data_IF_288352072995
#
_entry.id   IF_288352072995
#
_cell.length_a   1.000
_cell.length_b   1.000
_cell.length_c   1.000
_cell.angle_alpha   90.00
_cell.angle_beta   90.00
_cell.angle_gamma   90.00
#
_symmetry.space_group_name_H-M   'P 1'
#
loop_
_entity.id
_entity.type
_entity.pdbx_description
1 polymer ?
#
# COMPACT_ATOMS: atom_id res chain seq x y z
N UNK A 1 -70.32 34.68 15.73
CA UNK A 1 -69.35 33.10 14.88
C UNK A 1 -68.26 33.26 15.21
N UNK A 2 -67.38 32.80 15.86
CA UNK A 2 -65.70 33.00 16.39
C UNK A 2 -65.07 32.25 15.42
N UNK A 3 -63.76 33.15 15.74
CA UNK A 3 -62.78 32.58 14.76
C UNK A 3 -61.81 31.51 15.85
N UNK A 4 -61.74 30.90 14.98
CA UNK A 4 -61.04 29.65 15.36
C UNK A 4 -59.84 29.63 14.72
N UNK A 5 -58.88 29.90 15.85
CA UNK A 5 -57.31 29.46 16.03
C UNK A 5 -56.84 28.21 15.54
N UNK A 6 -56.26 28.58 14.17
CA UNK A 6 -55.04 26.83 13.60
C UNK A 6 -53.95 27.13 13.73
N UNK A 7 -53.41 26.76 15.18
CA UNK A 7 -52.18 26.31 15.53
C UNK A 7 -51.47 25.87 14.84
N UNK A 8 -50.51 25.51 13.99
CA UNK A 8 -49.27 24.60 13.24
C UNK A 8 -48.66 23.54 14.70
N UNK A 9 -48.95 21.98 13.87
CA UNK A 9 -48.41 21.03 14.82
C UNK A 9 -46.81 21.02 15.14
N UNK A 10 -46.05 20.87 16.56
CA UNK A 10 -45.17 20.90 16.44
C UNK A 10 -43.72 20.53 16.11
N UNK A 11 -42.41 20.96 15.94
CA UNK A 11 -41.69 20.11 14.76
C UNK A 11 -40.86 19.49 16.04
N UNK A 12 -41.35 18.17 16.47
CA UNK A 12 -39.84 16.70 16.54
C UNK A 12 -38.91 17.50 16.90
N UNK A 13 -38.77 17.58 17.80
CA UNK A 13 -37.01 17.91 18.15
C UNK A 13 -36.50 16.31 18.55
N UNK A 14 -35.42 16.15 17.85
CA UNK A 14 -34.69 15.09 17.89
C UNK A 14 -33.23 15.01 18.54
N UNK A 15 -32.91 15.66 19.41
CA UNK A 15 -31.92 15.93 19.76
C UNK A 15 -30.59 14.64 20.86
N UNK A 16 -30.05 14.21 20.90
CA UNK A 16 -28.85 13.27 20.51
C UNK A 16 -28.46 12.12 20.83
N UNK A 17 -28.48 10.92 20.33
CA UNK A 17 -27.95 9.84 20.71
C UNK A 17 -26.85 9.49 20.52
N UNK A 18 -25.98 9.61 21.75
CA UNK A 18 -24.64 9.28 22.23
C UNK A 18 -24.46 8.16 22.29
N UNK A 19 -23.63 7.21 21.00
CA UNK A 19 -22.84 6.07 21.25
C UNK A 19 -21.78 5.96 22.21
N UNK A 20 -20.83 5.04 22.72
CA UNK A 20 -20.04 5.26 23.50
C UNK A 20 -18.47 4.87 22.51
N UNK A 21 -17.43 5.53 23.02
CA UNK A 21 -16.53 5.19 21.85
C UNK A 21 -15.82 3.78 22.07
N UNK A 22 -15.38 3.34 20.84
CA UNK A 22 -14.61 2.24 20.60
C UNK A 22 -13.21 3.40 20.73
N UNK A 23 -12.47 3.02 21.12
CA UNK A 23 -11.26 3.71 21.58
C UNK A 23 -10.29 2.55 20.93
N UNK A 24 -9.36 2.81 20.34
CA UNK A 24 -7.93 1.45 19.65
C UNK A 24 -8.67 1.26 18.04
N UNK A 25 -8.16 2.16 17.15
CA UNK A 25 -6.47 1.82 16.67
C UNK A 25 -6.23 3.38 16.07
N UNK A 26 -4.89 3.91 16.04
CA UNK A 26 -4.77 4.65 14.68
C UNK A 26 -4.49 3.73 13.68
N UNK A 27 -5.59 4.04 12.57
CA UNK A 27 -5.18 3.96 11.72
C UNK A 27 -3.68 4.48 11.29
N UNK A 28 -2.99 3.14 10.84
CA UNK A 28 -1.46 3.53 11.01
C UNK A 28 -1.80 4.52 9.62
N UNK A 29 -1.52 5.88 9.68
CA UNK A 29 -1.67 6.81 8.85
C UNK A 29 0.19 6.93 8.23
N UNK A 30 -0.03 5.35 7.02
CA UNK A 30 0.79 5.75 6.45
C UNK A 30 0.41 7.07 5.59
N UNK A 31 0.87 8.18 5.58
CA UNK A 31 0.74 9.34 4.46
C UNK A 31 1.24 8.49 3.16
N UNK A 32 -0.29 8.90 2.36
CA UNK A 32 -0.69 8.37 1.37
C UNK A 32 -0.47 8.89 0.17
N UNK A 33 1.41 9.55 0.50
CA UNK A 33 1.82 9.99 -0.49
C UNK A 33 2.65 8.76 -1.71
N UNK A 34 2.48 8.82 -2.65
CA UNK A 34 2.25 7.85 -3.75
C UNK A 34 4.28 8.14 -3.47
N UNK A 35 4.98 6.98 -3.51
CA UNK A 35 6.77 7.12 -3.22
C UNK A 35 7.08 7.56 -4.72
N UNK A 36 7.83 8.31 -4.01
CA UNK A 36 8.75 8.98 -5.17
C UNK A 36 10.26 8.11 -5.44
N UNK A 37 10.73 8.45 -7.11
CA UNK A 37 11.75 7.91 -7.53
C UNK A 37 12.92 8.03 -6.70
N UNK A 38 12.81 9.58 -6.27
CA UNK A 38 13.89 9.83 -5.56
C UNK A 38 13.97 9.13 -3.84
N UNK A 39 13.25 9.20 -3.52
CA UNK A 39 13.09 8.22 -2.24
C UNK A 39 13.31 6.61 -1.98
N UNK A 40 12.90 5.56 -3.23
CA UNK A 40 13.97 4.99 -3.99
C UNK A 40 15.27 4.40 -4.43
N UNK A 41 16.08 5.43 -4.92
CA UNK A 41 16.85 5.50 -5.20
C UNK A 41 17.30 6.33 -4.03
N UNK A 42 16.93 6.96 -3.14
CA UNK A 42 18.09 6.92 -1.61
C UNK A 42 18.21 6.07 -0.71
N UNK A 43 16.87 5.27 -0.53
CA UNK A 43 17.01 4.29 -0.06
C UNK A 43 18.10 3.10 -0.98
N UNK A 44 18.19 2.87 -2.24
CA UNK A 44 19.03 1.77 -2.90
C UNK A 44 20.48 2.50 -2.01
N UNK A 45 20.76 3.96 -2.49
CA UNK A 45 22.05 4.18 -2.35
C UNK A 45 22.42 3.93 -0.76
N UNK A 46 21.65 4.18 0.02
CA UNK A 46 22.37 4.28 1.14
C UNK A 46 23.02 2.48 1.43
N UNK A 47 21.94 1.32 1.10
CA UNK A 47 22.73 0.66 1.31
C UNK A 47 22.37 -0.66 -0.44
N UNK A 48 23.20 -0.31 -1.45
CA UNK A 48 22.68 -1.13 -2.53
C UNK A 48 22.89 -2.68 -2.21
N UNK A 49 23.77 -3.53 -1.57
CA UNK A 49 23.90 -4.82 -1.38
C UNK A 49 22.42 -5.65 -0.73
N UNK A 50 22.35 -4.47 0.75
CA UNK A 50 20.98 -5.20 1.42
C UNK A 50 19.32 -4.72 0.31
N UNK A 51 19.49 -3.82 -0.75
CA UNK A 51 18.56 -3.59 -1.18
C UNK A 51 18.52 -4.66 -2.93
N UNK A 52 19.77 -5.30 -3.48
CA UNK A 52 19.93 -6.65 -4.00
C UNK A 52 20.03 -7.69 -3.63
N UNK A 53 19.69 -7.91 -2.55
CA UNK A 53 19.30 -9.07 -1.37
C UNK A 53 18.33 -9.27 -1.03
N UNK A 54 17.47 -8.00 -0.91
CA UNK A 54 15.93 -7.82 -0.68
C UNK A 54 15.20 -8.00 -2.02
N UNK A 55 15.69 -7.31 -3.12
CA UNK A 55 15.30 -8.12 -4.61
C UNK A 55 15.23 -9.16 -4.94
N UNK A 56 16.55 -10.51 -5.04
CA UNK A 56 16.69 -11.40 -4.96
C UNK A 56 16.03 -12.09 -4.39
N UNK A 57 16.11 -12.08 -2.83
CA UNK A 57 15.31 -13.15 -2.17
C UNK A 57 12.92 -13.18 -2.56
N UNK A 58 13.15 -12.11 -2.92
CA UNK A 58 11.53 -11.54 -3.24
C UNK A 58 11.79 -11.86 -4.38
N UNK A 59 12.41 -12.11 -5.65
CA UNK A 59 12.22 -12.83 -6.70
C UNK A 59 12.37 -13.88 -6.77
N UNK A 60 13.08 -14.84 -5.94
CA UNK A 60 13.28 -16.17 -5.81
C UNK A 60 12.29 -16.62 -4.80
N UNK A 61 11.57 -15.81 -4.08
CA UNK A 61 10.06 -16.28 -3.99
C UNK A 61 8.59 -16.02 -4.50
N UNK A 62 9.05 -15.67 -5.46
CA UNK A 62 7.85 -15.09 -6.06
C UNK A 62 8.47 -16.38 -7.96
N UNK A 63 9.63 -16.42 -7.64
CA UNK A 63 9.31 -17.64 -9.22
C UNK A 63 9.48 -18.98 -8.41
N UNK A 64 9.41 -19.22 -6.64
CA UNK A 64 9.31 -20.64 -6.31
C UNK A 64 8.02 -21.46 -6.85
N UNK A 65 8.00 -22.35 -6.76
CA UNK A 65 6.56 -23.36 -6.76
C UNK A 65 5.57 -22.89 -5.81
N UNK A 66 6.56 -22.81 -4.55
CA UNK A 66 5.28 -22.79 -3.34
C UNK A 66 4.92 -20.53 -3.03
N UNK A 67 5.55 -20.38 -3.89
CA UNK A 67 5.06 -18.93 -4.03
C UNK A 67 3.74 -18.43 -2.92
N UNK A 68 2.84 -18.98 -3.44
CA UNK A 68 1.61 -19.08 -1.99
C UNK A 68 1.94 -19.29 -0.39
N UNK A 69 2.94 -19.59 -0.38
CA UNK A 69 3.37 -19.84 1.10
C UNK A 69 4.64 -19.64 1.53
N UNK A 70 5.40 -18.65 0.61
CA UNK A 70 6.18 -18.48 0.82
C UNK A 70 6.52 -16.71 0.36
N UNK A 71 6.20 -16.47 -0.38
CA UNK A 71 5.94 -14.84 -0.83
C UNK A 71 4.95 -13.92 0.31
N UNK A 72 5.66 -14.11 2.03
CA UNK A 72 5.20 -13.69 2.79
C UNK A 72 5.81 -12.42 3.21
N UNK A 73 5.53 -11.46 3.61
CA UNK A 73 4.40 -10.84 3.68
C UNK A 73 4.10 -10.80 1.86
N UNK A 74 2.69 -10.99 1.82
CA UNK A 74 2.47 -10.87 -0.13
C UNK A 74 2.42 -8.95 -0.30
N UNK A 75 2.43 -8.41 -1.19
CA UNK A 75 2.10 -7.43 -1.77
C UNK A 75 1.23 -6.60 -1.97
N UNK A 76 0.19 -5.98 -1.15
CA UNK A 76 -1.28 -5.80 -1.66
C UNK A 76 -1.74 -5.30 -2.57
N UNK A 77 -1.19 -4.45 -3.31
CA UNK A 77 -1.39 -3.50 -4.28
C UNK A 77 -1.22 -5.14 -5.78
N UNK A 78 -1.29 -6.45 -5.90
CA UNK A 78 -1.33 -7.12 -6.46
C UNK A 78 -2.40 -8.21 -5.95
N UNK A 79 -2.70 -8.17 -4.87
CA UNK A 79 -4.08 -8.81 -4.10
C UNK A 79 -5.22 -7.83 -4.43
N UNK A 80 -5.44 -8.66 -4.99
CA UNK A 80 -7.60 -8.53 -4.83
C UNK A 80 -8.36 -9.35 -3.95
N UNK A 81 -9.76 -8.78 -3.78
CA UNK A 81 -10.37 -9.42 -2.75
C UNK A 81 -10.49 -10.97 -2.50
N UNK A 82 -10.94 -11.98 -3.40
CA UNK A 82 -9.90 -13.25 -3.47
C UNK A 82 -9.06 -13.92 -4.04
N UNK A 83 -8.26 -13.24 -5.19
CA UNK A 83 -7.23 -13.86 -6.04
C UNK A 83 -5.59 -12.83 -5.52
N UNK A 84 -4.73 -13.32 -5.74
CA UNK A 84 -3.29 -12.63 -6.18
C UNK A 84 -2.73 -13.06 -7.41
N UNK A 85 -2.40 -11.63 -8.10
CA UNK A 85 -2.11 -11.90 -9.34
C UNK A 85 -0.51 -11.85 -9.45
N UNK A 86 -0.19 -12.66 -9.13
CA UNK A 86 1.48 -13.72 -9.43
C UNK A 86 1.92 -13.47 -10.30
N UNK A 87 1.27 -13.22 -12.03
CA UNK A 87 1.79 -13.63 -13.31
C UNK A 87 2.08 -11.37 -13.30
N UNK A 88 0.77 -10.99 -12.89
CA UNK A 88 1.64 -9.16 -12.93
C UNK A 88 2.52 -9.12 -12.40
N UNK A 89 2.86 -9.41 -10.91
CA UNK A 89 3.73 -9.17 -10.14
C UNK A 89 5.37 -10.00 -10.70
N UNK A 90 5.06 -10.94 -11.22
CA UNK A 90 6.15 -11.67 -11.94
C UNK A 90 6.45 -10.51 -13.25
N UNK A 91 5.68 -10.29 -14.12
CA UNK A 91 5.62 -9.66 -15.55
C UNK A 91 6.56 -8.10 -14.91
N UNK A 92 5.98 -7.18 -13.73
CA UNK A 92 6.27 -6.00 -13.19
C UNK A 92 7.76 -6.22 -12.89
N UNK A 93 8.24 -7.31 -11.80
CA UNK A 93 9.53 -7.98 -11.38
C UNK A 93 10.49 -8.06 -12.75
N UNK A 94 10.10 -8.80 -13.89
CA UNK A 94 10.98 -8.80 -14.55
C UNK A 94 11.61 -7.65 -15.93
N UNK A 95 10.17 -6.91 -15.41
CA UNK A 95 10.63 -5.55 -16.64
C UNK A 95 11.49 -4.80 -15.28
N UNK A 96 11.57 -4.70 -14.16
CA UNK A 96 12.47 -4.37 -13.36
C UNK A 96 14.15 -4.91 -13.85
N UNK A 97 14.79 -3.62 -14.53
CA UNK A 97 16.16 -3.71 -14.57
C UNK A 97 17.18 -3.75 -13.33
N UNK A 98 18.44 -3.78 -13.71
CA UNK A 98 19.27 -3.99 -12.19
C UNK A 98 19.05 -2.49 -11.37
N UNK A 99 19.16 -2.36 -10.58
CA UNK A 99 19.28 -1.49 -9.13
C UNK A 99 20.31 -0.74 -9.79
N UNK A 100 21.37 -0.62 -10.84
CA UNK A 100 22.35 -0.03 -11.40
C UNK A 100 21.47 0.84 -12.14
N UNK A 101 20.45 0.16 -12.75
CA UNK A 101 19.95 0.81 -13.92
C UNK A 101 19.37 2.02 -13.35
N UNK A 102 18.25 1.50 -12.54
CA UNK A 102 17.41 2.54 -12.00
C UNK A 102 17.91 3.92 -10.96
N UNK A 103 19.58 3.64 -10.86
CA UNK A 103 20.12 4.54 -10.00
C UNK A 103 20.40 5.52 -11.08
N UNK A 104 21.01 4.99 -12.44
CA UNK A 104 21.45 5.31 -13.52
C UNK A 104 20.78 6.69 -14.93
N UNK A 105 19.27 5.33 -14.67
CA UNK A 105 18.39 5.76 -16.03
C UNK A 105 17.76 7.30 -15.71
N UNK A 106 17.57 8.07 -16.38
CA UNK A 106 16.93 9.47 -16.39
C UNK A 106 15.51 9.39 -16.46
N UNK A 107 14.95 7.73 -17.03
CA UNK A 107 13.26 7.48 -16.90
C UNK A 107 13.03 7.07 -15.93
N UNK A 108 11.96 7.79 -15.22
CA UNK A 108 11.38 7.27 -14.03
C UNK A 108 10.63 6.36 -14.52
N UNK A 109 10.45 4.45 -13.13
CA UNK A 109 10.05 3.09 -13.75
C UNK A 109 8.29 4.34 -13.28
N UNK A 110 7.60 3.18 -14.06
CA UNK A 110 6.22 3.68 -13.73
C UNK A 110 5.45 3.66 -12.28
N UNK A 111 4.24 3.76 -11.56
CA UNK A 111 3.99 4.14 -10.90
C UNK A 111 3.68 2.93 -9.86
N UNK A 112 2.98 1.43 -10.44
CA UNK A 112 2.98 0.82 -9.95
C UNK A 112 4.24 0.11 -9.68
N UNK A 113 5.25 -0.28 -10.53
CA UNK A 113 6.76 -0.87 -10.58
C UNK A 113 7.61 0.08 -9.08
N UNK A 114 7.58 1.51 -8.99
CA UNK A 114 7.91 2.33 -7.82
C UNK A 114 7.40 1.67 -6.56
N UNK A 115 5.96 1.71 -6.76
CA UNK A 115 5.20 0.83 -5.47
C UNK A 115 5.84 -0.14 -4.60
N UNK A 116 5.90 -1.27 -5.83
CA UNK A 116 6.45 -2.41 -5.25
C UNK A 116 7.90 -2.45 -5.21
N UNK A 117 8.77 -1.38 -5.33
CA UNK A 117 10.18 -1.25 -5.25
C UNK A 117 10.32 -0.92 -3.74
N UNK A 118 9.50 0.73 -3.80
CA UNK A 118 9.38 0.71 -2.07
C UNK A 118 8.74 -0.26 -1.06
N UNK A 119 7.78 -0.63 -1.28
CA UNK A 119 7.51 -1.75 -0.39
C UNK A 119 8.18 -3.01 -0.20
N UNK A 120 9.31 -3.41 -1.29
CA UNK A 120 10.52 -4.64 -0.98
C UNK A 120 11.53 -4.26 -0.22
N UNK A 121 11.45 -2.66 -0.28
CA UNK A 121 13.11 -1.67 0.18
C UNK A 121 12.49 -1.96 1.61
N UNK A 122 12.01 -0.90 1.92
CA UNK A 122 10.66 -0.51 3.11
C UNK A 122 9.90 -1.67 3.89
N UNK A 123 9.70 -2.13 3.43
CA UNK A 123 9.35 -3.52 4.25
C UNK A 123 10.29 -3.74 5.15
N UNK A 124 10.07 -3.92 6.70
CA UNK A 124 10.57 -3.99 7.69
C UNK A 124 10.19 -5.79 8.35
N UNK A 125 9.80 -6.93 7.04
CA UNK A 125 9.42 -8.33 6.95
C UNK A 125 10.72 -8.78 7.02
N UNK A 126 11.90 -8.12 6.17
CA UNK A 126 13.29 -8.49 5.68
C UNK A 126 13.94 -8.53 6.81
N UNK A 127 13.72 -7.90 8.40
CA UNK A 127 14.78 -7.89 9.01
C UNK A 127 15.98 -9.11 9.09
N UNK A 128 17.37 -9.04 8.50
CA UNK A 128 17.85 -9.64 8.78
C UNK A 128 19.19 -9.57 9.78
#
# INVERSE_FOLDING_TARGET
>A
GVGERGDPPPTLNKVPGRQPGLLGMPASSHDNAAPTTEEVREIIRKDLLAADLKCSLFASALQSYKRDSVLRPFPGHYSSEDSKDFEALLADTSALGSLQELLDSPQYPDQRTLKLFHWILSSKAWCI
#
